data_IF_182812290023
#
_entry.id   IF_182812290023
#
_cell.length_a   1.000
_cell.length_b   1.000
_cell.length_c   1.000
_cell.angle_alpha   90.00
_cell.angle_beta   90.00
_cell.angle_gamma   90.00
#
_symmetry.space_group_name_H-M   'P 1'
#
loop_
_entity.id
_entity.type
_entity.pdbx_description
1 polymer ?
#
# COMPACT_ATOMS: atom_id res chain seq x y z
N UNK A 1 -24.99 -15.36 68.15
CA UNK A 1 -25.85 -14.24 67.44
C UNK A 1 -24.90 -13.20 67.00
N UNK A 2 -24.58 -12.56 65.72
CA UNK A 2 -24.26 -11.59 65.36
C UNK A 2 -24.97 -10.32 65.58
N UNK A 3 -24.54 -9.30 66.11
CA UNK A 3 -24.90 -8.00 65.97
C UNK A 3 -25.24 -7.30 65.18
N UNK A 4 -26.78 -6.71 65.28
CA UNK A 4 -27.22 -6.51 63.77
C UNK A 4 -26.51 -5.14 63.49
N UNK A 5 -26.19 -4.38 64.23
CA UNK A 5 -25.35 -3.38 64.03
C UNK A 5 -23.79 -3.43 63.53
N UNK A 6 -23.10 -4.71 64.02
CA UNK A 6 -21.57 -5.39 63.61
C UNK A 6 -22.09 -5.26 62.07
N UNK A 7 -22.92 -6.37 61.89
CA UNK A 7 -23.49 -6.49 60.44
C UNK A 7 -23.48 -5.56 59.50
N UNK A 8 -24.42 -4.72 60.22
CA UNK A 8 -23.99 -3.66 59.01
C UNK A 8 -23.21 -2.62 58.85
N UNK A 9 -22.30 -2.59 59.50
CA UNK A 9 -20.97 -1.93 59.74
C UNK A 9 -20.16 -2.81 58.41
N UNK A 10 -20.37 -4.02 58.50
CA UNK A 10 -19.39 -5.05 57.73
C UNK A 10 -19.80 -4.44 55.85
N UNK A 11 -21.11 -4.69 55.78
CA UNK A 11 -21.64 -4.39 54.45
C UNK A 11 -21.37 -3.00 54.04
N UNK A 12 -21.30 -1.97 54.75
CA UNK A 12 -21.14 -0.71 54.51
C UNK A 12 -19.92 -0.06 53.82
N UNK A 13 -18.68 -0.99 54.84
CA UNK A 13 -17.28 -1.11 54.36
C UNK A 13 -17.37 -1.78 52.91
N UNK A 14 -18.07 -3.07 52.72
CA UNK A 14 -17.78 -3.55 51.23
C UNK A 14 -18.43 -2.86 50.22
N UNK A 15 -19.36 -2.11 50.54
CA UNK A 15 -19.71 -1.36 49.84
C UNK A 15 -19.31 -0.28 48.81
N UNK A 16 -18.42 0.48 50.25
CA UNK A 16 -17.38 1.54 50.11
C UNK A 16 -16.42 0.96 48.94
N UNK A 17 -15.64 0.17 49.57
CA UNK A 17 -14.83 -0.96 48.98
C UNK A 17 -14.91 -0.83 47.30
N UNK A 18 -16.15 -1.29 46.77
CA UNK A 18 -16.64 -1.60 45.78
C UNK A 18 -16.54 -0.73 44.54
N UNK A 19 -17.36 0.60 45.12
CA UNK A 19 -17.56 1.95 44.73
C UNK A 19 -16.19 2.64 44.27
N UNK A 20 -14.86 2.50 45.41
CA UNK A 20 -13.81 2.68 44.88
C UNK A 20 -13.28 2.01 43.45
N UNK A 21 -13.19 0.23 44.05
CA UNK A 21 -12.83 -0.78 42.99
C UNK A 21 -13.32 0.18 41.56
N UNK A 22 -14.95 0.34 41.47
CA UNK A 22 -15.16 0.60 40.23
C UNK A 22 -14.64 1.94 39.91
N UNK A 23 -14.26 2.97 40.14
CA UNK A 23 -13.90 4.02 40.55
C UNK A 23 -12.76 4.25 39.43
N UNK A 24 -11.73 3.45 40.42
CA UNK A 24 -10.90 3.44 39.28
C UNK A 24 -10.28 2.17 38.60
N UNK A 25 -11.44 1.79 38.41
CA UNK A 25 -10.80 0.46 36.97
C UNK A 25 -11.51 1.24 35.84
N UNK A 26 -12.79 2.10 36.04
CA UNK A 26 -13.61 2.19 35.04
C UNK A 26 -12.74 3.47 34.37
N UNK A 27 -11.62 3.97 34.57
CA UNK A 27 -10.68 4.82 33.77
C UNK A 27 -9.68 4.27 32.66
N UNK A 28 -10.09 2.77 32.49
CA UNK A 28 -9.19 2.39 31.49
C UNK A 28 -10.04 2.85 30.09
N UNK A 29 -10.00 4.02 29.67
CA UNK A 29 -10.29 4.14 28.85
C UNK A 29 -9.56 3.42 27.46
N UNK A 30 -9.85 2.76 26.70
CA UNK A 30 -9.20 2.44 25.45
C UNK A 30 -8.86 3.06 24.73
N UNK A 31 -7.59 3.37 24.57
CA UNK A 31 -7.12 4.72 23.77
C UNK A 31 -6.75 4.28 21.70
N UNK A 32 -8.14 4.37 21.57
CA UNK A 32 -8.15 4.30 20.15
C UNK A 32 -6.57 4.97 19.53
N UNK A 33 -5.85 4.25 18.95
CA UNK A 33 -4.97 5.21 18.71
C UNK A 33 -5.34 5.55 17.43
N UNK A 34 -5.31 7.08 17.00
CA UNK A 34 -5.77 7.76 15.86
C UNK A 34 -4.51 7.67 14.99
N UNK A 35 -4.66 7.19 13.61
CA UNK A 35 -4.06 7.75 12.64
C UNK A 35 -2.36 6.56 12.19
N UNK A 36 -2.53 5.30 12.44
CA UNK A 36 -2.00 4.65 11.22
C UNK A 36 -2.65 3.17 11.24
N UNK A 37 -2.87 3.44 10.27
CA UNK A 37 -3.84 2.18 9.14
C UNK A 37 -2.88 0.96 9.54
N UNK A 38 -3.02 -0.30 10.65
CA UNK A 38 -2.05 -1.64 10.61
C UNK A 38 -1.40 -1.84 9.37
N UNK A 39 -0.86 -2.13 8.81
CA UNK A 39 -0.05 -2.41 7.53
C UNK A 39 0.26 -3.91 7.48
N UNK A 40 -0.66 -4.63 7.49
CA UNK A 40 -0.55 -6.29 6.64
C UNK A 40 1.27 -6.48 6.61
N UNK A 41 1.91 -7.39 7.02
CA UNK A 41 3.35 -7.48 6.35
C UNK A 41 2.67 -8.06 4.86
N UNK A 42 3.27 -7.39 4.26
CA UNK A 42 3.28 -7.35 2.28
C UNK A 42 2.66 -8.83 1.82
N UNK A 43 3.16 -9.87 2.73
CA UNK A 43 3.65 -11.04 2.43
C UNK A 43 2.11 -11.90 2.96
N UNK A 44 1.00 -11.32 3.55
CA UNK A 44 -0.17 -11.76 4.37
C UNK A 44 -1.05 -11.06 3.58
N UNK A 45 -1.51 -9.78 2.59
CA UNK A 45 -2.21 -9.16 1.99
C UNK A 45 -2.46 -9.60 1.14
N UNK A 46 -1.88 -11.02 0.42
CA UNK A 46 -2.30 -11.58 -0.87
C UNK A 46 -2.31 -10.53 -1.98
N UNK A 47 -2.21 -9.20 -2.04
CA UNK A 47 -1.87 -8.31 -3.19
C UNK A 47 -0.80 -9.50 -4.10
N UNK A 48 -0.87 -8.94 -5.37
CA UNK A 48 0.43 -8.79 -6.57
C UNK A 48 -0.53 -7.88 -7.37
N UNK A 49 0.22 -6.99 -7.34
CA UNK A 49 0.54 -5.67 -8.59
C UNK A 49 2.24 -5.19 -8.67
N UNK A 50 1.83 -3.80 -9.46
CA UNK A 50 3.54 -3.44 -9.64
C UNK A 50 3.70 -2.70 -8.87
N UNK A 51 5.17 -2.45 -8.35
CA UNK A 51 5.69 -1.80 -7.01
C UNK A 51 6.06 -0.98 -7.25
N UNK A 52 6.45 -0.95 -8.69
CA UNK A 52 7.63 0.61 -9.15
C UNK A 52 6.47 1.70 -9.52
N UNK A 53 6.28 2.99 -9.67
CA UNK A 53 5.98 3.96 -10.36
C UNK A 53 6.19 4.32 -11.41
N UNK A 54 7.23 4.14 -12.08
CA UNK A 54 7.75 4.68 -13.30
C UNK A 54 9.11 3.74 -13.97
N UNK A 55 9.74 3.89 -15.19
CA UNK A 55 10.67 3.46 -16.08
C UNK A 55 9.53 2.09 -16.85
N UNK A 56 10.76 1.78 -17.28
CA UNK A 56 10.14 0.27 -18.51
C UNK A 56 10.55 -1.33 -17.65
N UNK A 57 11.27 -0.89 -16.44
CA UNK A 57 12.07 -1.70 -15.35
C UNK A 57 10.45 -2.47 -14.82
N UNK A 58 9.36 -2.88 -15.14
CA UNK A 58 8.49 -3.68 -14.33
C UNK A 58 8.88 -4.55 -12.76
N UNK A 59 8.47 -4.31 -11.73
CA UNK A 59 8.78 -5.26 -10.81
C UNK A 59 7.22 -5.65 -10.18
N UNK A 60 7.12 -6.84 -9.63
CA UNK A 60 6.05 -7.02 -9.37
C UNK A 60 6.10 -7.51 -8.31
N UNK A 61 5.07 -7.31 -7.08
CA UNK A 61 5.56 -8.41 -5.91
C UNK A 61 4.04 -7.34 -4.92
N UNK A 62 4.26 -7.79 -3.76
CA UNK A 62 2.72 -7.36 -2.82
C UNK A 62 2.88 -6.02 -2.41
N UNK A 63 4.22 -5.15 -2.51
CA UNK A 63 4.39 -3.81 -1.78
C UNK A 63 3.63 -2.50 -3.30
N UNK A 64 2.12 -2.99 -3.27
CA UNK A 64 1.74 -1.98 -4.66
C UNK A 64 1.68 -0.89 -4.34
N UNK A 65 2.01 0.78 -4.52
CA UNK A 65 2.02 1.42 -4.16
C UNK A 65 0.46 2.26 -4.40
N UNK A 66 -0.10 3.39 -3.36
CA UNK A 66 -1.11 3.36 -3.10
C UNK A 66 -1.50 4.72 -3.98
N UNK A 67 -0.49 5.10 -4.25
CA UNK A 67 -0.01 6.32 -5.38
C UNK A 67 1.35 6.69 -6.06
N UNK A 68 1.33 6.94 -7.15
CA UNK A 68 2.95 7.65 -7.75
C UNK A 68 2.79 8.75 -7.89
N UNK A 69 4.22 9.70 -7.67
CA UNK A 69 4.45 10.64 -7.80
C UNK A 69 4.16 11.05 -9.37
N UNK A 70 3.36 12.60 -9.82
CA UNK A 70 3.60 13.11 -10.90
C UNK A 70 4.89 13.65 -11.40
N UNK A 71 5.95 12.56 -11.16
CA UNK A 71 7.23 12.30 -12.05
C UNK A 71 6.99 11.59 -13.08
N UNK A 72 7.63 11.71 -14.35
CA UNK A 72 7.51 10.77 -15.33
C UNK A 72 8.85 10.41 -15.98
N UNK A 73 8.62 9.07 -16.11
CA UNK A 73 9.90 8.65 -16.42
C UNK A 73 10.09 7.76 -18.66
N UNK A 74 11.20 7.70 -18.71
CA UNK A 74 11.01 7.37 -20.16
C UNK A 74 9.97 6.27 -20.31
N UNK A 75 9.50 5.76 -21.20
CA UNK A 75 8.49 4.64 -20.85
C UNK A 75 7.48 4.43 -20.06
N UNK A 76 6.79 5.51 -19.24
CA UNK A 76 6.05 5.29 -18.26
C UNK A 76 4.61 5.07 -19.14
N UNK A 77 4.80 5.95 -20.04
CA UNK A 77 2.75 5.28 -21.09
C UNK A 77 3.55 3.60 -21.72
N UNK A 78 4.37 2.78 -21.63
CA UNK A 78 4.26 1.60 -21.97
C UNK A 78 3.87 1.01 -20.59
N UNK A 79 3.69 1.24 -19.52
CA UNK A 79 3.33 0.73 -18.23
C UNK A 79 1.77 0.31 -18.69
N UNK A 80 0.54 0.57 -19.53
CA UNK A 80 -0.31 0.27 -19.60
C UNK A 80 -0.56 -0.96 -19.93
N UNK A 81 0.14 -1.54 -20.41
CA UNK A 81 0.56 -2.77 -21.48
C UNK A 81 1.26 -3.90 -20.34
N UNK A 82 1.69 -3.66 -19.27
CA UNK A 82 2.03 -4.23 -18.65
C UNK A 82 1.16 -4.92 -16.97
N UNK A 83 1.32 -6.14 -16.76
CA UNK A 83 0.36 -6.11 -15.64
C UNK A 83 0.82 -7.29 -14.90
N UNK A 84 0.85 -7.57 -13.51
CA UNK A 84 1.43 -8.67 -12.32
C UNK A 84 -0.02 -9.77 -12.16
N UNK A 85 0.67 -10.79 -12.60
CA UNK A 85 -0.47 -11.59 -12.01
C UNK A 85 0.26 -12.89 -11.28
N UNK A 86 -0.32 -13.14 -10.34
CA UNK A 86 -0.18 -14.18 -9.36
C UNK A 86 -0.34 -15.53 -10.15
N UNK A 87 0.85 -16.44 -9.67
CA UNK A 87 1.12 -18.13 -10.05
C UNK A 87 1.51 -18.70 -9.08
N UNK A 88 0.71 -19.50 -8.30
CA UNK A 88 0.96 -19.93 -7.27
C UNK A 88 1.32 -19.05 -6.02
N UNK A 89 2.38 -19.40 -5.35
CA UNK A 89 2.66 -18.56 -4.41
C UNK A 89 3.87 -17.10 -4.74
N UNK A 90 3.87 -16.81 -6.31
CA UNK A 90 4.99 -15.38 -6.91
C UNK A 90 3.93 -15.19 -7.42
N UNK A 91 4.64 -13.70 -7.11
CA UNK A 91 3.77 -12.59 -8.19
C UNK A 91 4.72 -12.44 -9.35
N UNK A 92 4.00 -12.48 -10.86
CA UNK A 92 5.19 -12.71 -12.28
C UNK A 92 4.81 -11.43 -13.02
N UNK A 93 5.62 -10.41 -13.36
CA UNK A 93 5.53 -9.76 -14.40
C UNK A 93 4.33 -10.51 -16.02
N UNK A 94 3.73 -9.62 -16.38
CA UNK A 94 2.80 -10.78 -17.80
C UNK A 94 3.07 -9.38 -18.18
N UNK A 95 3.85 -9.10 -19.56
CA UNK A 95 3.79 -7.82 -20.32
C UNK A 95 2.84 -8.27 -21.79
N UNK A 96 2.59 -7.67 -22.11
CA UNK A 96 2.03 -8.36 -23.57
C UNK A 96 2.58 -7.96 -24.91
N UNK A 97 2.52 -7.73 -25.79
CA UNK A 97 3.27 -8.00 -27.79
C UNK A 97 3.58 -6.24 -27.41
N UNK A 98 2.23 -5.27 -27.17
CA UNK A 98 1.85 -3.92 -27.02
C UNK A 98 3.53 -3.56 -26.11
N UNK A 99 3.44 -4.02 -25.00
CA UNK A 99 4.40 -3.38 -24.12
C UNK A 99 6.02 -3.58 -24.93
N UNK A 100 6.11 -4.72 -25.50
CA UNK A 100 7.70 -5.22 -26.16
C UNK A 100 7.76 -3.87 -27.24
N UNK A 101 7.08 -3.76 -28.18
CA UNK A 101 6.77 -2.62 -29.21
C UNK A 101 6.75 -1.35 -28.81
N UNK A 102 6.18 -1.16 -27.88
CA UNK A 102 6.49 0.78 -27.22
C UNK A 102 7.99 0.79 -26.15
N UNK A 103 8.05 -0.58 -25.75
CA UNK A 103 9.94 -0.59 -25.06
C UNK A 103 10.60 -0.27 -26.18
N UNK A 104 10.52 -1.01 -27.44
CA UNK A 104 11.32 -0.59 -28.60
C UNK A 104 11.41 0.41 -29.16
N UNK A 105 10.20 0.90 -29.29
CA UNK A 105 10.03 2.61 -29.99
C UNK A 105 10.38 3.55 -28.52
N UNK A 106 10.18 3.23 -27.62
CA UNK A 106 10.89 3.78 -26.70
C UNK A 106 12.59 4.01 -26.77
N UNK A 107 13.43 2.85 -26.65
CA UNK A 107 14.63 2.90 -26.85
C UNK A 107 15.19 3.03 -28.18
N UNK A 108 14.39 3.04 -29.13
CA UNK A 108 15.01 3.67 -30.90
C UNK A 108 14.48 5.22 -30.42
N UNK A 109 13.73 5.71 -30.01
CA UNK A 109 13.70 7.24 -29.48
C UNK A 109 15.09 8.02 -28.95
N UNK A 110 15.90 6.99 -27.56
CA UNK A 110 16.87 7.39 -26.87
C UNK A 110 17.94 7.65 -27.98
N UNK A 111 18.03 6.36 -28.76
CA UNK A 111 19.01 6.12 -29.32
C UNK A 111 18.83 7.33 -30.42
N UNK A 112 18.26 7.67 -31.45
CA UNK A 112 18.04 8.51 -32.47
C UNK A 112 18.11 10.13 -31.70
N UNK A 113 17.78 10.36 -30.22
CA UNK A 113 17.96 11.69 -29.57
C UNK A 113 18.71 11.90 -28.90
N UNK A 114 20.16 11.46 -28.96
CA UNK A 114 20.84 11.40 -27.72
C UNK A 114 21.50 12.86 -27.25
N UNK A 115 21.50 13.66 -28.29
CA UNK A 115 21.33 14.92 -27.69
C UNK A 115 20.54 16.47 -27.50
N UNK A 116 19.23 15.78 -27.91
CA UNK A 116 17.83 16.29 -27.42
C UNK A 116 16.77 15.87 -26.65
N UNK A 117 16.50 16.38 -25.35
CA UNK A 117 15.65 15.45 -24.52
C UNK A 117 14.06 15.86 -24.96
N UNK A 118 13.47 17.15 -25.35
CA UNK A 118 12.88 17.50 -26.32
C UNK A 118 12.30 16.66 -27.61
N UNK A 119 13.63 16.33 -28.03
CA UNK A 119 13.37 15.47 -29.29
C UNK A 119 13.01 13.79 -28.82
N UNK A 120 13.55 13.67 -27.77
CA UNK A 120 13.50 12.37 -26.97
C UNK A 120 11.77 12.35 -26.68
N UNK A 121 11.56 13.04 -26.39
CA UNK A 121 10.10 13.21 -25.42
C UNK A 121 8.75 13.69 -26.48
N UNK A 122 9.24 13.94 -27.40
CA UNK A 122 8.41 14.36 -28.89
C UNK A 122 8.24 12.70 -29.66
N UNK A 123 9.11 12.35 -29.75
CA UNK A 123 9.45 11.41 -30.25
C UNK A 123 8.77 9.52 -29.64
N UNK A 124 8.86 10.09 -28.00
CA UNK A 124 8.81 9.34 -27.05
C UNK A 124 6.99 8.71 -27.02
N UNK A 125 6.39 9.87 -27.09
CA UNK A 125 4.93 10.55 -26.70
C UNK A 125 3.90 9.65 -27.85
N UNK A 126 4.25 9.26 -29.05
CA UNK A 126 4.10 8.53 -30.34
C UNK A 126 4.49 7.07 -30.00
N UNK A 127 4.67 6.88 -28.74
CA UNK A 127 5.22 4.96 -28.54
C UNK A 127 4.12 4.20 -28.24
N UNK A 128 3.05 4.80 -28.16
CA UNK A 128 1.72 4.50 -27.31
C UNK A 128 0.53 3.60 -28.52
N UNK A 129 0.84 3.82 -29.92
CA UNK A 129 -0.27 3.82 -30.75
C UNK A 129 0.28 2.79 -31.49
N UNK A 130 -0.42 1.42 -31.64
CA UNK A 130 -0.29 0.35 -32.64
C UNK A 130 0.00 0.27 -34.28
N UNK A 131 0.23 1.68 -34.41
CA UNK A 131 0.49 2.45 -35.90
C UNK A 131 2.10 2.77 -35.79
N UNK A 132 2.93 1.63 -35.86
CA UNK A 132 4.24 1.80 -36.44
C UNK A 132 4.76 0.85 -37.62
#
# INVERSE_FOLDING_TARGET
MVNKKILSGIILLMLAGLAVYFWNNYQITVTERPDKPIRLPSQISGQCGIENCHGLDITCGPEVPEACTAMYAAGDNCRQFASCRKTGNSCQVVLSPEFNDCKSCVEKCERESKDSQIDFFQCESKCTSTEQ
#
